data_IF_870613343538
#
_entry.id   IF_870613343538
#
_cell.length_a   1.000
_cell.length_b   1.000
_cell.length_c   1.000
_cell.angle_alpha   90.00
_cell.angle_beta   90.00
_cell.angle_gamma   90.00
#
_symmetry.space_group_name_H-M   'P 1'
#
loop_
_entity.id
_entity.type
_entity.pdbx_description
1 polymer ?
#
# COMPACT_ATOMS: atom_id res chain seq x y z
N UNK A 1 -4.24 9.24 -13.54
CA UNK A 1 -3.35 8.79 -12.91
C UNK A 1 -3.43 8.40 -11.07
N UNK A 2 -3.50 7.30 -11.15
CA UNK A 2 -4.08 6.41 -9.84
C UNK A 2 -2.64 6.81 -8.79
N UNK A 3 -3.04 7.55 -7.45
CA UNK A 3 -1.84 8.28 -6.67
C UNK A 3 -0.97 7.22 -6.50
N UNK A 4 -0.79 5.87 -7.18
CA UNK A 4 0.24 4.87 -6.48
C UNK A 4 0.90 4.88 -7.77
N UNK A 5 0.40 5.25 -9.20
CA UNK A 5 1.63 5.31 -10.26
C UNK A 5 2.47 6.69 -9.94
N UNK A 6 2.11 7.80 -8.98
CA UNK A 6 3.09 8.99 -8.61
C UNK A 6 3.69 8.14 -7.29
N UNK A 7 3.56 7.17 -6.23
CA UNK A 7 4.47 6.55 -5.43
C UNK A 7 5.48 5.86 -6.52
N UNK A 8 5.12 5.10 -7.52
CA UNK A 8 6.20 3.94 -8.22
C UNK A 8 7.24 5.05 -9.10
N UNK A 9 6.25 6.20 -9.71
CA UNK A 9 7.33 7.36 -10.33
C UNK A 9 8.20 8.00 -9.04
N UNK A 10 7.81 8.43 -7.93
CA UNK A 10 8.85 8.80 -7.34
C UNK A 10 10.23 8.05 -6.72
N UNK A 11 9.35 6.78 -5.99
CA UNK A 11 10.72 5.32 -5.96
C UNK A 11 11.33 5.60 -7.32
N UNK A 12 11.36 5.47 -8.38
CA UNK A 12 12.04 4.97 -10.27
C UNK A 12 12.41 6.61 -10.03
N UNK A 13 12.50 7.68 -9.91
CA UNK A 13 13.27 8.86 -9.94
C UNK A 13 14.05 8.88 -8.70
N UNK A 14 14.30 8.42 -7.72
CA UNK A 14 14.66 8.47 -6.57
C UNK A 14 15.54 7.25 -6.78
N UNK A 15 15.81 6.09 -6.84
CA UNK A 15 16.46 5.16 -7.37
C UNK A 15 17.11 5.48 -8.24
N UNK A 16 17.13 6.13 -9.24
CA UNK A 16 17.60 6.73 -10.02
C UNK A 16 18.78 7.90 -9.96
N UNK A 17 18.65 8.87 -8.80
CA UNK A 17 19.42 9.83 -8.87
C UNK A 17 19.94 10.34 -7.39
N UNK A 18 19.33 9.22 -6.59
CA UNK A 18 20.03 9.73 -4.93
C UNK A 18 19.79 11.11 -4.90
N UNK A 19 18.71 12.07 -4.81
CA UNK A 19 19.01 13.07 -4.78
C UNK A 19 17.63 13.30 -3.98
N UNK A 20 17.72 13.60 -2.80
CA UNK A 20 16.51 14.45 -1.54
C UNK A 20 15.49 14.94 -2.07
N UNK A 21 15.63 15.74 -3.20
CA UNK A 21 14.22 16.37 -3.95
C UNK A 21 13.50 15.40 -4.17
N UNK A 22 14.06 14.34 -4.85
CA UNK A 22 13.51 13.00 -5.64
C UNK A 22 13.27 12.30 -4.37
N UNK A 23 13.64 11.91 -3.64
CA UNK A 23 13.49 11.07 -2.06
C UNK A 23 12.05 11.62 -1.71
N UNK A 24 11.50 12.95 -1.60
CA UNK A 24 10.81 13.32 -0.90
C UNK A 24 9.61 13.22 -2.21
N UNK A 25 9.82 13.13 -3.33
CA UNK A 25 8.72 12.50 -4.17
C UNK A 25 8.19 10.93 -4.03
N UNK A 26 8.88 10.49 -3.57
CA UNK A 26 9.25 8.83 -3.02
C UNK A 26 8.20 9.14 -1.45
N UNK A 27 8.44 9.64 -0.86
CA UNK A 27 8.17 9.04 0.55
C UNK A 27 6.80 10.05 1.12
N UNK A 28 7.17 11.15 0.67
CA UNK A 28 5.69 11.65 0.66
C UNK A 28 4.52 11.42 0.13
N UNK A 29 4.20 10.87 -0.83
CA UNK A 29 3.02 10.07 -1.72
C UNK A 29 2.84 9.01 -0.78
N UNK A 30 4.02 8.10 -0.45
CA UNK A 30 3.33 7.38 1.16
C UNK A 30 2.43 7.33 1.98
N UNK A 31 2.48 8.52 2.33
CA UNK A 31 1.46 9.01 3.70
C UNK A 31 0.35 9.51 3.18
N UNK A 32 -0.02 10.53 1.63
CA UNK A 32 -0.90 11.39 1.63
C UNK A 32 -1.86 9.43 0.71
N UNK A 33 -1.28 8.42 0.17
CA UNK A 33 -1.53 7.43 -0.36
C UNK A 33 -2.42 6.54 0.98
N UNK A 34 -1.80 6.39 1.96
CA UNK A 34 -2.06 5.98 3.22
C UNK A 34 -3.32 6.30 3.46
N UNK A 35 -3.62 7.67 3.77
CA UNK A 35 -4.28 8.31 4.03
C UNK A 35 -5.67 8.56 3.61
N UNK A 36 -5.29 8.64 2.30
CA UNK A 36 -6.85 7.92 1.31
C UNK A 36 -7.45 6.67 1.37
N UNK A 37 -6.34 5.74 1.44
CA UNK A 37 -6.87 4.25 2.04
C UNK A 37 -7.50 3.97 3.42
N UNK A 38 -6.90 4.66 4.29
CA UNK A 38 -7.49 5.09 5.47
C UNK A 38 -9.30 5.58 5.04
N UNK A 39 -9.41 6.55 4.78
CA UNK A 39 -10.68 6.96 4.38
C UNK A 39 -11.68 6.48 3.75
N UNK A 40 -11.07 5.24 2.65
CA UNK A 40 -12.01 4.60 1.37
C UNK A 40 -12.27 3.36 2.70
N UNK A 41 -11.44 2.98 3.22
CA UNK A 41 -11.89 1.65 4.20
C UNK A 41 -12.45 1.98 5.28
N UNK A 42 -12.43 3.31 6.09
CA UNK A 42 -13.76 3.43 7.04
C UNK A 42 -14.90 4.29 6.74
N UNK A 43 -15.07 4.69 5.65
CA UNK A 43 -16.04 4.85 4.60
C UNK A 43 -16.87 3.48 4.11
N UNK A 44 -15.86 3.20 3.98
CA UNK A 44 -16.56 1.66 2.94
C UNK A 44 -18.07 1.58 3.24
N UNK A 45 -18.54 0.90 4.36
CA UNK A 45 -19.84 0.97 4.88
C UNK A 45 -20.88 2.60 5.27
N UNK A 46 -20.76 3.03 4.77
CA UNK A 46 -21.47 4.35 4.14
C UNK A 46 -22.35 4.47 2.91
N UNK A 47 -23.56 5.23 3.09
CA UNK A 47 -24.15 5.75 2.21
C UNK A 47 -23.72 5.89 0.99
N UNK A 48 -24.64 5.65 -0.08
CA UNK A 48 -23.93 6.39 -1.46
C UNK A 48 -24.22 7.69 -1.05
N UNK A 49 -23.18 8.46 -1.87
CA UNK A 49 -23.12 9.84 -1.98
C UNK A 49 -23.24 11.08 -0.66
N UNK A 50 -22.23 9.96 0.19
CA UNK A 50 -22.11 10.71 1.55
C UNK A 50 -21.07 11.24 1.75
N UNK A 51 -20.27 12.29 2.57
CA UNK A 51 -19.05 12.85 2.47
C UNK A 51 -18.30 12.84 4.00
N UNK A 52 -17.99 12.26 4.50
CA UNK A 52 -16.84 12.99 5.59
C UNK A 52 -15.95 13.66 6.06
N UNK A 53 -16.60 14.86 6.43
CA UNK A 53 -15.53 15.82 6.54
C UNK A 53 -15.18 15.99 7.16
N UNK A 54 -15.42 15.88 8.66
CA UNK A 54 -14.52 15.54 9.83
C UNK A 54 -13.21 14.19 9.65
N UNK A 55 -13.36 13.57 8.96
CA UNK A 55 -12.34 12.20 8.77
C UNK A 55 -11.34 13.13 7.50
N UNK A 56 -12.07 13.62 6.50
CA UNK A 56 -11.18 14.10 5.71
C UNK A 56 -10.14 15.21 6.11
N UNK A 57 -10.84 16.67 6.97
CA UNK A 57 -9.88 17.38 7.93
C UNK A 57 -8.50 16.46 8.82
N UNK A 58 -8.89 15.80 9.52
CA UNK A 58 -8.01 14.77 9.79
C UNK A 58 -7.10 14.58 9.54
N UNK A 59 -7.08 13.28 8.46
CA UNK A 59 -6.20 12.80 7.99
C UNK A 59 -5.49 13.97 6.70
N UNK A 60 -6.28 14.99 6.13
CA UNK A 60 -5.32 16.35 5.84
C UNK A 60 -4.25 17.13 6.90
N UNK A 61 -5.09 17.29 7.79
CA UNK A 61 -4.25 17.81 9.24
C UNK A 61 -3.15 16.85 9.57
N UNK A 62 -3.42 15.50 9.74
CA UNK A 62 -2.35 14.67 10.20
C UNK A 62 -1.26 14.82 8.61
N UNK A 63 -1.11 14.77 7.56
CA UNK A 63 -0.78 14.27 6.27
C UNK A 63 0.23 15.81 6.31
N UNK A 64 -0.30 17.05 7.04
CA UNK A 64 0.14 18.45 6.94
C UNK A 64 1.18 18.60 8.14
N UNK A 65 0.89 18.41 9.16
CA UNK A 65 1.83 18.23 10.21
C UNK A 65 3.37 17.32 9.87
N UNK A 66 2.83 15.78 9.55
CA UNK A 66 3.97 15.04 9.03
C UNK A 66 4.82 15.37 7.79
N UNK A 67 4.17 16.06 6.49
CA UNK A 67 5.07 16.97 5.65
C UNK A 67 5.93 18.13 6.26
N UNK A 68 5.27 18.86 7.32
CA UNK A 68 5.95 19.98 8.05
C UNK A 68 7.07 19.62 8.84
N UNK A 69 7.15 18.79 9.24
CA UNK A 69 8.08 17.89 10.62
C UNK A 69 8.95 17.43 9.65
N UNK A 70 8.77 16.87 9.00
CA UNK A 70 9.61 15.64 7.90
C UNK A 70 10.55 16.77 6.91
N UNK A 71 10.14 18.09 6.73
CA UNK A 71 11.33 19.01 5.18
C UNK A 71 11.60 19.81 6.27
N UNK A 72 11.14 19.74 7.65
CA UNK A 72 12.50 20.18 8.81
C UNK A 72 13.27 19.61 9.41
N UNK A 73 12.91 18.37 10.34
CA UNK A 73 13.80 17.56 10.86
C UNK A 73 15.19 16.39 9.97
N UNK A 74 14.32 16.38 8.71
CA UNK A 74 14.81 15.12 7.48
C UNK A 74 15.39 14.17 8.46
N UNK A 75 14.35 13.93 9.28
CA UNK A 75 14.86 12.41 9.76
C UNK A 75 14.24 10.95 9.63
N UNK A 76 14.52 9.64 8.54
CA UNK A 76 13.93 9.14 8.13
C UNK A 76 12.92 8.17 8.75
N UNK A 77 13.81 7.73 10.15
CA UNK A 77 12.66 7.47 11.12
C UNK A 77 11.61 7.81 11.21
N UNK A 78 11.48 8.89 11.51
CA UNK A 78 10.42 9.78 11.47
C UNK A 78 9.38 8.86 10.68
N UNK A 79 9.34 9.52 9.46
CA UNK A 79 8.51 8.88 8.61
C UNK A 79 8.31 7.73 8.61
N UNK A 80 8.79 6.71 8.66
CA UNK A 80 8.91 5.13 9.25
C UNK A 80 7.35 5.06 10.15
N UNK A 81 7.85 5.73 11.06
CA UNK A 81 7.14 5.46 12.55
C UNK A 81 5.48 6.26 11.94
N UNK A 82 5.64 7.33 11.33
CA UNK A 82 4.21 8.08 10.78
C UNK A 82 3.27 7.00 9.98
N UNK A 83 3.95 6.68 9.21
CA UNK A 83 3.62 5.45 8.11
C UNK A 83 3.12 4.70 8.67
N UNK A 84 3.92 3.68 9.19
CA UNK A 84 3.56 2.86 10.21
C UNK A 84 2.30 3.01 10.77
N UNK A 85 2.26 4.06 11.44
CA UNK A 85 0.87 4.27 11.89
C UNK A 85 -0.31 4.00 11.34
N UNK A 86 -0.15 4.44 10.05
CA UNK A 86 -1.47 4.59 9.04
C UNK A 86 -1.37 3.43 8.47
N UNK A 87 -0.23 2.83 8.37
CA UNK A 87 -0.47 1.32 7.76
C UNK A 87 -1.52 0.24 9.11
N UNK A 88 -0.81 0.32 10.55
CA UNK A 88 -1.25 -0.30 11.03
C UNK A 88 -2.79 0.09 11.44
N UNK A 89 -3.17 1.10 10.88
CA UNK A 89 -4.95 1.47 11.62
C UNK A 89 -5.52 1.04 10.59
N UNK A 90 -4.99 0.99 8.97
CA UNK A 90 -5.62 0.24 8.46
C UNK A 90 -5.63 -1.28 7.98
N UNK A 91 -4.76 -1.93 8.31
CA UNK A 91 -4.71 -3.23 9.22
C UNK A 91 -5.70 -3.62 10.06
N UNK A 92 -5.89 -3.02 11.17
CA UNK A 92 -6.76 -3.10 12.27
C UNK A 92 -8.15 -2.78 11.77
N UNK A 93 -8.59 -2.02 10.47
CA UNK A 93 -9.58 -1.87 10.00
C UNK A 93 -10.15 -3.16 9.48
N UNK A 94 -8.81 -3.34 8.42
CA UNK A 94 -8.90 -4.74 7.66
C UNK A 94 -9.18 -5.94 8.35
N UNK A 95 -9.04 -6.13 9.21
CA UNK A 95 -8.92 -7.65 10.38
C UNK A 95 -10.81 -7.41 10.71
N UNK A 96 -11.04 -6.25 11.55
CA UNK A 96 -12.64 -6.20 11.69
C UNK A 96 -13.07 -6.39 10.65
N UNK A 97 -12.83 -5.74 9.28
CA UNK A 97 -13.85 -6.27 7.92
C UNK A 97 -13.89 -7.78 7.96
N UNK A 98 -12.69 -8.71 7.94
CA UNK A 98 -12.62 -9.78 7.46
C UNK A 98 -12.98 -10.83 8.56
N UNK A 99 -13.16 -10.30 9.72
CA UNK A 99 -13.28 -10.92 11.07
C UNK A 99 -15.07 -11.02 11.15
N UNK A 100 -15.33 -10.02 11.13
CA UNK A 100 -17.20 -9.09 12.03
C UNK A 100 -17.79 -9.57 10.04
N UNK A 101 -17.47 -8.61 9.08
CA UNK A 101 -18.49 -8.25 8.54
C UNK A 101 -18.40 -9.32 7.38
N UNK A 102 -17.44 -9.45 6.59
CA UNK A 102 -16.87 -10.30 5.21
C UNK A 102 -16.08 -11.56 5.43
N UNK A 103 -15.83 -12.26 6.33
CA UNK A 103 -15.29 -13.81 6.32
C UNK A 103 -14.99 -14.13 5.07
N UNK A 104 -15.57 -14.33 3.42
CA UNK A 104 -15.25 -14.77 2.40
C UNK A 104 -14.03 -13.97 1.97
N UNK A 105 -13.85 -12.73 2.39
CA UNK A 105 -12.43 -11.92 1.95
C UNK A 105 -11.16 -12.01 2.54
N UNK A 106 -11.16 -12.67 3.74
CA UNK A 106 -10.23 -13.36 4.86
C UNK A 106 -8.85 -13.67 3.80
N UNK A 107 -9.31 -14.35 2.69
CA UNK A 107 -8.03 -14.89 1.66
C UNK A 107 -7.28 -13.76 0.63
N UNK A 108 -7.96 -12.65 0.70
CA UNK A 108 -7.41 -12.22 -0.53
C UNK A 108 -7.34 -10.87 0.29
N UNK A 109 -7.66 -10.24 1.89
CA UNK A 109 -7.19 -9.95 2.97
C UNK A 109 -5.78 -10.06 4.00
N UNK A 110 -5.85 -11.28 4.27
CA UNK A 110 -4.50 -11.74 4.92
C UNK A 110 -3.43 -12.35 3.49
N UNK A 111 -3.66 -12.60 2.31
CA UNK A 111 -2.51 -12.46 1.25
C UNK A 111 -2.13 -11.43 1.12
N UNK A 112 -2.58 -10.35 1.03
CA UNK A 112 -2.40 -8.60 0.88
C UNK A 112 -1.57 -8.37 2.26
N UNK A 113 -2.24 -8.88 3.46
CA UNK A 113 -0.96 -8.37 4.67
C UNK A 113 0.25 -9.35 4.50
N UNK A 114 -0.29 -10.64 4.22
CA UNK A 114 1.18 -11.07 4.64
C UNK A 114 2.11 -10.78 3.35
N UNK A 115 1.80 -10.80 1.78
CA UNK A 115 3.14 -10.33 0.93
C UNK A 115 3.68 -8.97 1.38
N UNK A 116 2.71 -8.06 1.72
CA UNK A 116 3.35 -6.52 2.50
C UNK A 116 4.21 -6.73 3.56
N UNK A 117 3.99 -7.59 4.76
CA UNK A 117 5.07 -7.53 6.10
C UNK A 117 6.30 -8.48 5.27
N UNK A 118 5.76 -9.61 4.23
CA UNK A 118 7.09 -10.42 3.87
C UNK A 118 7.93 -9.17 2.96
N UNK A 119 7.51 -8.20 2.73
CA UNK A 119 8.37 -7.62 1.60
C UNK A 119 9.29 -6.20 3.17
N UNK A 120 8.61 -6.19 4.08
CA UNK A 120 8.79 -5.44 5.06
C UNK A 120 9.90 -5.89 5.68
N UNK A 121 9.99 -7.62 5.99
CA UNK A 121 10.84 -8.05 6.49
C UNK A 121 12.09 -8.32 5.80
N UNK A 122 11.68 -8.18 3.93
CA UNK A 122 13.43 -8.52 3.38
C UNK A 122 14.16 -6.72 3.39
N UNK A 123 12.94 -5.80 3.56
CA UNK A 123 13.71 -4.23 4.05
C UNK A 123 14.86 -4.35 5.04
N UNK A 124 14.01 -4.98 5.99
CA UNK A 124 15.01 -4.66 7.46
C UNK A 124 16.17 -5.92 6.80
N UNK A 125 15.91 -6.74 6.56
CA UNK A 125 17.27 -7.85 6.17
C UNK A 125 18.17 -7.53 5.73
N UNK A 126 17.70 -6.60 4.43
CA UNK A 126 18.26 -5.27 3.60
C UNK A 126 19.54 -4.67 4.43
N UNK A 127 19.12 -3.71 5.43
CA UNK A 127 19.67 -2.48 6.07
C UNK A 127 20.49 -2.91 6.91
N UNK A 128 19.77 -4.61 7.88
CA UNK A 128 20.99 -4.84 8.97
C UNK A 128 22.22 -5.69 8.67
N UNK A 129 21.66 -6.43 7.32
CA UNK A 129 22.73 -7.40 6.94
C UNK A 129 23.25 -6.63 5.18
N UNK A 130 23.39 -5.12 5.23
CA UNK A 130 24.01 -4.57 3.84
C UNK A 130 25.38 -5.45 3.23
N UNK A 131 26.22 -4.82 4.61
CA UNK A 131 27.77 -4.99 4.34
C UNK A 131 27.76 -6.34 3.92
N UNK A 132 26.99 -7.48 4.54
CA UNK A 132 27.42 -8.99 4.47
C UNK A 132 26.83 -9.62 2.85
N UNK A 133 25.51 -8.31 2.70
CA UNK A 133 24.48 -8.93 1.32
C UNK A 133 25.96 -8.31 0.32
N UNK A 134 26.13 -7.06 0.44
CA UNK A 134 27.10 -6.83 -0.50
C UNK A 134 28.49 -6.95 -0.86
N UNK A 135 29.32 -7.87 0.44
CA UNK A 135 30.26 -9.06 0.49
C UNK A 135 29.88 -10.24 -0.64
N UNK A 136 28.65 -11.02 -0.18
CA UNK A 136 28.12 -12.06 -1.21
C UNK A 136 28.24 -11.38 -2.48
N UNK A 137 27.93 -10.14 -2.59
CA UNK A 137 27.51 -9.76 -4.11
C UNK A 137 28.76 -9.83 -5.24
N UNK A 138 30.15 -9.56 -4.59
CA UNK A 138 31.10 -9.14 -4.95
C UNK A 138 31.78 -10.97 -5.50
N UNK A 139 31.22 -11.74 -4.94
CA UNK A 139 32.05 -13.30 -4.99
C UNK A 139 30.76 -14.19 -6.23
N UNK A 140 29.32 -13.45 -6.39
CA UNK A 140 29.00 -14.24 -7.01
C UNK A 140 28.61 -13.96 -8.71
N UNK A 141 27.98 -14.48 -9.88
CA UNK A 141 27.48 -14.21 -10.63
C UNK A 141 26.85 -13.05 -10.83
N UNK A 142 26.32 -11.75 -11.53
CA UNK A 142 25.86 -10.26 -11.63
C UNK A 142 24.09 -11.25 -11.01
N UNK A 143 23.85 -12.25 -12.37
CA UNK A 143 22.34 -13.16 -12.23
C UNK A 143 21.74 -13.31 -10.57
N UNK A 144 23.30 -13.97 -10.23
CA UNK A 144 22.41 -14.67 -8.98
C UNK A 144 22.42 -13.31 -7.51
N UNK A 145 23.20 -11.85 -8.15
CA UNK A 145 23.18 -10.81 -6.97
C UNK A 145 21.97 -10.56 -7.04
N UNK A 146 20.96 -10.01 -8.15
CA UNK A 146 19.95 -9.50 -8.36
C UNK A 146 19.14 -10.25 -7.27
N UNK A 147 18.70 -11.42 -6.85
CA UNK A 147 18.19 -12.33 -5.97
C UNK A 147 18.51 -11.60 -4.48
N UNK A 148 19.57 -11.32 -4.18
CA UNK A 148 19.85 -10.49 -3.04
C UNK A 148 20.05 -9.01 -2.60
N UNK A 149 19.08 -8.67 -3.86
CA UNK A 149 18.45 -7.19 -3.80
C UNK A 149 17.47 -6.91 -3.41
N UNK A 150 17.28 -7.27 -1.59
CA UNK A 150 16.06 -7.28 -1.00
C UNK A 150 15.47 -5.84 -1.13
N UNK A 151 16.07 -5.19 -0.92
CA UNK A 151 15.40 -3.57 -1.03
C UNK A 151 14.34 -4.06 -2.63
N UNK A 152 15.17 -4.13 -3.54
CA UNK A 152 13.76 -4.20 -4.93
C UNK A 152 12.89 -4.94 -4.87
N UNK A 153 13.13 -6.56 -4.02
CA UNK A 153 12.11 -7.37 -3.68
C UNK A 153 11.16 -6.86 -2.74
N UNK A 154 11.47 -5.73 -1.59
CA UNK A 154 10.47 -5.01 -0.84
C UNK A 154 9.51 -4.13 -1.71
N UNK A 155 10.26 -3.29 -2.97
CA UNK A 155 9.07 -2.32 -3.61
C UNK A 155 7.84 -2.96 -4.30
N UNK A 156 8.51 -3.92 -5.18
CA UNK A 156 7.10 -5.45 -5.95
C UNK A 156 6.68 -6.07 -4.44
N UNK A 157 6.74 -6.93 -3.81
CA UNK A 157 6.26 -7.07 -2.54
C UNK A 157 5.40 -6.31 -2.24
N UNK A 158 5.64 -4.96 -1.47
CA UNK A 158 4.45 -3.85 -0.75
C UNK A 158 3.88 -3.62 -2.08
N UNK A 159 4.24 -3.17 -3.27
CA UNK A 159 3.58 -3.09 -4.44
C UNK A 159 2.43 -3.55 -5.08
N UNK A 160 2.42 -5.14 -4.78
CA UNK A 160 1.33 -5.71 -4.83
C UNK A 160 0.80 -6.16 -4.00
N UNK A 161 1.28 -6.30 -2.16
CA UNK A 161 0.14 -6.30 -1.47
C UNK A 161 -0.59 -4.93 -1.04
N UNK A 162 -0.23 -3.50 -1.51
CA UNK A 162 -0.87 -2.54 -1.41
C UNK A 162 -1.44 -2.84 -2.92
N UNK A 163 -1.88 -3.35 -4.10
CA UNK A 163 -2.53 -3.51 -5.02
C UNK A 163 -3.57 -4.37 -4.39
N UNK A 164 -3.38 -5.59 -3.95
CA UNK A 164 -4.26 -6.14 -3.24
C UNK A 164 -5.33 -5.75 -2.30
N UNK A 165 -4.75 -4.56 -1.52
CA UNK A 165 -5.25 -3.71 -0.44
C UNK A 165 -6.45 -3.22 -1.15
N UNK A 166 -6.49 -2.53 -2.51
CA UNK A 166 -7.16 -1.74 -3.04
C UNK A 166 -8.85 -2.41 -3.55
N UNK A 167 -8.08 -4.08 -4.37
CA UNK A 167 -9.19 -4.20 -4.67
C UNK A 167 -9.96 -5.14 -3.51
N UNK A 168 -9.21 -5.39 -2.06
CA UNK A 168 -10.25 -5.97 -0.88
C UNK A 168 -10.82 -4.75 -0.53
N UNK A 169 -10.36 -3.00 -0.49
CA UNK A 169 -11.56 -2.24 -0.60
C UNK A 169 -12.11 -2.13 -1.46
N UNK A 170 -12.49 -1.77 -2.40
CA UNK A 170 -13.39 -2.17 -3.58
C UNK A 170 -13.95 -2.72 -3.77
N UNK A 171 -13.68 -4.46 -3.12
CA UNK A 171 -14.53 -5.26 -3.45
C UNK A 171 -15.72 -5.65 -1.99
N UNK A 172 -15.00 -4.96 -0.91
CA UNK A 172 -15.96 -4.67 0.97
C UNK A 172 -16.85 -3.77 0.33
N UNK A 173 -16.82 -2.32 -0.68
CA UNK A 173 -17.46 -1.15 -0.90
C UNK A 173 -18.63 -1.88 -2.01
N UNK A 174 -18.33 -2.67 -2.98
CA UNK A 174 -19.30 -3.26 -4.27
C UNK A 174 -20.36 -4.54 -3.43
N UNK A 175 -19.60 -5.14 -2.33
CA UNK A 175 -20.52 -5.67 -1.75
C UNK A 175 -21.61 -5.15 -0.72
N UNK A 176 -20.71 -3.84 0.02
CA UNK A 176 -21.79 -3.31 0.75
C UNK A 176 -23.47 -2.46 -0.13
N UNK A 177 -22.69 -2.13 -1.48
CA UNK A 177 -23.69 -1.62 -2.30
C UNK A 177 -24.71 -2.44 -3.13
N UNK A 178 -24.93 -3.74 -2.42
CA UNK A 178 -25.47 -5.39 -3.44
C UNK A 178 -24.89 -5.21 -4.63
N UNK A 179 -24.05 -4.78 -5.23
CA UNK A 179 -23.26 -5.20 -6.32
C UNK A 179 -22.84 -6.21 -6.40
N UNK A 180 -22.79 -7.19 -7.46
CA UNK A 180 -21.78 -8.46 -7.72
C UNK A 180 -20.74 -8.85 -8.42
N UNK A 181 -20.01 -8.21 -7.38
CA UNK A 181 -18.29 -8.32 -8.28
C UNK A 181 -17.65 -9.24 -8.99
N UNK A 182 -17.44 -9.81 -9.98
CA UNK A 182 -16.24 -10.49 -10.44
C UNK A 182 -15.09 -10.46 -10.40
N UNK A 183 -14.06 -11.00 -9.76
CA UNK A 183 -12.68 -11.79 -10.27
C UNK A 183 -12.33 -11.84 -11.45
N UNK A 184 -11.82 -11.53 -12.26
CA UNK A 184 -11.16 -12.20 -13.56
C UNK A 184 -10.11 -11.41 -13.81
N UNK A 185 -9.01 -12.95 -13.96
CA UNK A 185 -7.56 -12.63 -14.14
C UNK A 185 -7.22 -12.76 -15.76
N UNK A 186 -6.53 -10.82 -15.85
CA UNK A 186 -5.97 -10.61 -16.83
C UNK A 186 -4.72 -11.25 -16.87
N UNK A 187 -4.33 -12.12 -18.22
CA UNK A 187 -3.52 -12.79 -18.61
C UNK A 187 -3.25 -14.01 -17.57
N UNK A 188 -4.50 -14.35 -17.22
CA UNK A 188 -4.75 -15.73 -16.20
C UNK A 188 -3.54 -15.08 -14.73
N UNK A 189 -2.92 -14.10 -14.61
CA UNK A 189 -2.35 -13.40 -13.38
C UNK A 189 -3.11 -12.72 -12.72
N UNK A 190 -3.32 -11.78 -12.79
CA UNK A 190 -3.61 -10.40 -12.51
C UNK A 190 -4.55 -10.23 -12.32
N UNK A 191 -5.44 -9.79 -10.64
CA UNK A 191 -6.78 -10.33 -10.55
C UNK A 191 -7.45 -8.74 -10.50
N UNK A 192 -8.35 -8.43 -11.28
CA UNK A 192 -9.27 -7.62 -11.08
C UNK A 192 -10.92 -7.45 -10.93
N UNK A 193 -11.50 -6.85 -10.94
CA UNK A 193 -12.77 -6.32 -10.02
C UNK A 193 -13.61 -5.91 -11.27
N UNK A 194 -14.28 -6.56 -11.71
CA UNK A 194 -15.57 -6.21 -12.97
C UNK A 194 -16.87 -6.34 -12.09
N UNK A 195 -17.33 -5.20 -11.89
CA UNK A 195 -18.71 -4.81 -11.05
C UNK A 195 -19.83 -4.91 -11.98
N UNK A 196 -20.58 -6.03 -12.20
CA UNK A 196 -21.63 -6.19 -13.15
C UNK A 196 -22.88 -5.06 -12.59
N UNK A 197 -23.76 -4.19 -13.41
CA UNK A 197 -24.75 -3.66 -12.59
C UNK A 197 -25.94 -4.79 -12.57
N UNK A 198 -26.61 -3.94 -10.94
CA UNK A 198 -27.82 -5.22 -10.60
C UNK A 198 -28.93 -5.59 -12.06
N UNK A 199 -28.98 -6.76 -11.92
CA UNK A 199 -30.05 -6.99 -13.03
C UNK A 199 -31.15 -6.48 -12.01
N UNK A 200 -31.59 -5.58 -13.16
CA UNK A 200 -33.70 -5.29 -12.76
C UNK A 200 -34.55 -6.12 -12.59
N UNK A 201 -34.63 -6.51 -11.95
CA UNK A 201 -35.84 -7.50 -11.57
C UNK A 201 -37.00 -6.67 -12.61
N UNK A 202 -37.26 -7.13 -13.80
CA UNK A 202 -38.52 -7.05 -14.11
C UNK A 202 -39.46 -8.02 -13.76
#
# INVERSE_FOLDING_TARGET
MDWKSVVGLGSWCFHMTLQYEMQLLDELPMIYSCCIFVYCMFESFKAKNTVNYHLIFILMLFSLIVTTVYLKVKEPVFHQVMYGLLVFTLVLRSIYIVTWVYPWLRGLGYTSLGIFLMGFFLWNVDNIFCESLRSFRTKVPPFVGVFTQLHAWWHILTGLGSYLHILFSLYTRTLYLRYRPKVKFLFGIWPVILVEPPKKHL
#
